data_IF_572649535525
#
_entry.id   IF_572649535525
#
_cell.length_a   1.000
_cell.length_b   1.000
_cell.length_c   1.000
_cell.angle_alpha   90.00
_cell.angle_beta   90.00
_cell.angle_gamma   90.00
#
_symmetry.space_group_name_H-M   'P 1'
#
loop_
_entity.id
_entity.type
_entity.pdbx_description
1 polymer ?
#
# COMPACT_ATOMS: atom_id res chain seq x y z
N UNK A 1 31.52 -19.54 20.29
CA UNK A 1 30.41 -20.69 20.83
C UNK A 1 29.29 -20.09 21.09
N UNK A 2 28.74 -18.92 21.33
CA UNK A 2 27.40 -17.97 21.82
C UNK A 2 26.98 -17.69 19.89
N UNK A 3 27.60 -17.49 18.93
CA UNK A 3 26.76 -16.77 17.98
C UNK A 3 26.41 -17.85 17.39
N UNK A 4 27.37 -19.10 17.63
CA UNK A 4 26.72 -20.54 16.02
C UNK A 4 25.43 -20.76 17.22
N UNK A 5 25.27 -20.09 18.54
CA UNK A 5 23.98 -20.79 19.28
C UNK A 5 22.93 -20.01 18.62
N UNK A 6 23.26 -18.89 18.51
CA UNK A 6 22.12 -17.62 18.19
C UNK A 6 21.52 -17.57 16.97
N UNK A 7 22.53 -18.12 16.21
CA UNK A 7 22.27 -18.50 14.63
C UNK A 7 21.18 -19.39 14.42
N UNK A 8 21.75 -20.91 15.19
CA UNK A 8 20.53 -21.65 15.35
C UNK A 8 19.42 -21.15 15.99
N UNK A 9 19.38 -20.76 16.76
CA UNK A 9 17.90 -19.88 17.42
C UNK A 9 17.39 -19.28 16.83
N UNK A 10 17.67 -17.98 15.70
CA UNK A 10 17.63 -17.18 14.70
C UNK A 10 16.41 -18.50 13.79
N UNK A 11 17.34 -19.32 13.04
CA UNK A 11 16.46 -20.06 11.99
C UNK A 11 15.91 -21.53 12.58
N UNK A 12 15.57 -21.46 13.83
CA UNK A 12 14.52 -22.26 14.60
C UNK A 12 13.33 -21.55 14.87
N UNK A 13 13.79 -19.87 14.50
CA UNK A 13 12.71 -19.16 14.71
C UNK A 13 11.71 -18.76 13.57
N UNK A 14 12.57 -18.72 12.68
CA UNK A 14 12.38 -18.46 11.23
C UNK A 14 11.39 -19.76 10.46
N UNK A 15 12.12 -20.50 10.77
CA UNK A 15 11.44 -22.10 10.88
C UNK A 15 10.01 -22.43 11.62
N UNK A 16 9.49 -21.35 12.29
CA UNK A 16 8.44 -21.52 13.05
C UNK A 16 8.82 -22.68 14.08
N UNK A 17 9.72 -23.66 14.30
CA UNK A 17 10.04 -24.80 14.96
C UNK A 17 9.94 -23.61 16.72
N UNK A 18 10.39 -22.86 17.16
CA UNK A 18 10.03 -21.97 18.19
C UNK A 18 9.25 -20.97 18.09
N UNK A 19 9.02 -20.45 19.27
CA UNK A 19 8.14 -19.05 19.45
C UNK A 19 8.99 -17.73 19.65
N UNK A 20 8.60 -16.55 20.03
CA UNK A 20 9.27 -15.29 19.89
C UNK A 20 9.80 -15.48 21.63
N UNK A 21 8.93 -15.95 22.01
CA UNK A 21 9.16 -16.39 23.85
C UNK A 21 10.07 -17.35 24.28
N UNK A 22 10.23 -18.57 23.61
CA UNK A 22 11.35 -19.40 23.65
C UNK A 22 12.55 -18.76 23.04
N UNK A 23 12.33 -18.05 21.67
CA UNK A 23 14.13 -17.36 21.33
C UNK A 23 14.46 -16.57 22.18
N UNK A 24 13.50 -15.60 22.59
CA UNK A 24 13.79 -14.50 24.03
C UNK A 24 14.40 -15.05 25.21
N UNK A 25 13.84 -16.11 25.74
CA UNK A 25 14.43 -16.77 26.84
C UNK A 25 16.24 -17.32 26.93
N UNK A 26 16.14 -18.09 25.29
CA UNK A 26 17.21 -18.87 25.28
C UNK A 26 18.24 -18.05 24.86
N UNK A 27 18.03 -16.85 24.12
CA UNK A 27 19.13 -15.81 23.87
C UNK A 27 19.78 -14.90 25.04
N UNK A 28 19.14 -14.65 26.29
CA UNK A 28 19.44 -13.97 27.12
C UNK A 28 19.53 -15.15 28.30
N UNK A 29 19.47 -16.42 28.34
CA UNK A 29 20.02 -17.23 28.83
C UNK A 29 21.42 -17.83 28.48
N UNK A 30 21.52 -17.49 27.33
CA UNK A 30 22.90 -16.99 26.62
C UNK A 30 23.56 -15.73 27.05
N UNK A 31 23.32 -15.10 27.48
CA UNK A 31 23.87 -13.81 28.20
C UNK A 31 23.86 -12.82 27.10
N UNK A 32 23.02 -12.29 26.26
CA UNK A 32 22.68 -11.66 25.35
C UNK A 32 21.32 -10.07 25.94
N UNK A 33 21.90 -9.62 25.71
CA UNK A 33 20.80 -8.15 26.34
C UNK A 33 19.88 -8.49 25.59
N UNK A 34 18.83 -7.78 26.61
CA UNK A 34 17.52 -7.62 25.88
C UNK A 34 17.24 -6.94 24.70
N UNK A 35 17.68 -5.40 24.36
CA UNK A 35 17.28 -5.10 23.00
C UNK A 35 18.00 -5.69 21.87
N UNK A 36 19.31 -6.28 22.09
CA UNK A 36 19.90 -7.12 21.22
C UNK A 36 19.17 -8.53 20.77
N UNK A 37 18.87 -8.98 21.72
CA UNK A 37 17.54 -10.24 21.64
C UNK A 37 16.26 -10.15 21.04
N UNK A 38 15.33 -8.51 21.27
CA UNK A 38 14.35 -8.21 20.29
C UNK A 38 14.76 -8.25 18.99
N UNK A 39 15.90 -7.13 19.09
CA UNK A 39 16.16 -6.93 17.07
C UNK A 39 16.67 -8.42 16.32
N UNK A 40 17.23 -9.41 17.06
CA UNK A 40 17.54 -10.23 16.35
C UNK A 40 16.49 -11.25 16.42
N UNK A 41 15.40 -11.09 16.95
CA UNK A 41 14.10 -11.96 16.93
C UNK A 41 13.58 -11.15 16.07
N UNK A 42 13.01 -9.77 15.85
CA UNK A 42 12.57 -8.93 14.59
C UNK A 42 13.01 -9.45 13.47
N UNK A 43 14.43 -9.69 13.28
CA UNK A 43 14.70 -9.91 12.31
C UNK A 43 14.89 -11.26 11.18
N UNK A 44 14.79 -11.92 12.33
CA UNK A 44 14.64 -13.34 12.06
C UNK A 44 12.93 -13.40 11.89
N UNK A 45 11.65 -12.99 12.56
CA UNK A 45 10.48 -12.87 12.07
C UNK A 45 10.50 -12.41 10.69
N UNK A 46 10.85 -11.36 10.30
CA UNK A 46 10.99 -10.50 9.05
C UNK A 46 11.62 -10.87 7.74
N UNK A 47 12.85 -11.53 8.16
CA UNK A 47 13.13 -12.81 6.85
C UNK A 47 12.44 -13.81 6.45
N UNK A 48 10.96 -13.87 6.86
CA UNK A 48 10.12 -15.07 6.61
C UNK A 48 8.74 -14.67 6.81
N UNK A 49 7.98 -13.46 5.47
CA UNK A 49 6.61 -13.20 5.80
C UNK A 49 5.79 -14.37 5.32
N UNK A 50 5.25 -14.04 6.29
CA UNK A 50 4.08 -15.03 6.20
C UNK A 50 2.54 -14.48 5.69
N UNK A 51 2.16 -15.24 4.69
CA UNK A 51 1.17 -14.77 3.34
C UNK A 51 -0.31 -14.62 4.08
N UNK A 52 -1.51 -14.04 4.05
CA UNK A 52 -2.15 -14.02 5.07
C UNK A 52 -2.06 -13.19 6.47
N UNK A 53 -3.28 -13.10 7.15
CA UNK A 53 -3.21 -12.64 8.30
C UNK A 53 -4.14 -11.34 8.26
N UNK A 54 -4.19 -10.12 9.45
CA UNK A 54 -5.00 -9.44 9.92
C UNK A 54 -4.30 -8.22 10.16
N UNK A 55 -4.23 -7.12 9.28
CA UNK A 55 -3.98 -6.28 9.50
C UNK A 55 -4.57 -4.99 10.27
N UNK A 56 -4.19 -4.50 11.11
CA UNK A 56 -5.45 -3.18 12.18
C UNK A 56 -4.42 -2.06 12.14
N UNK A 57 -4.77 -0.81 11.71
CA UNK A 57 -4.38 0.15 11.13
C UNK A 57 -5.26 0.98 11.90
N UNK A 58 -4.87 2.12 12.94
CA UNK A 58 -5.33 3.03 13.28
C UNK A 58 -5.12 4.43 12.61
N UNK A 59 -6.44 5.24 11.77
CA UNK A 59 -6.36 6.35 11.00
C UNK A 59 -7.27 7.47 11.75
N UNK A 60 -6.70 8.37 11.77
CA UNK A 60 -7.49 9.49 12.42
C UNK A 60 -8.80 10.20 10.98
N UNK A 61 -9.32 11.49 11.56
CA UNK A 61 -10.24 11.86 10.68
C UNK A 61 -11.33 10.90 9.75
N UNK A 62 -11.45 10.45 10.23
CA UNK A 62 -13.03 9.33 9.59
C UNK A 62 -13.96 10.23 9.94
N UNK A 63 -14.75 10.42 9.13
CA UNK A 63 -16.23 10.97 9.64
C UNK A 63 -17.67 9.89 8.96
N UNK A 64 -19.06 9.95 10.11
CA UNK A 64 -20.11 9.04 9.69
C UNK A 64 -20.54 9.42 8.11
N UNK A 65 -19.94 10.31 7.35
CA UNK A 65 -20.62 10.61 5.74
C UNK A 65 -19.51 10.43 5.26
N UNK A 66 -18.57 9.44 5.61
CA UNK A 66 -17.32 8.82 4.69
C UNK A 66 -17.90 7.77 4.14
N UNK A 67 -18.12 8.00 2.48
CA UNK A 67 -18.23 6.62 1.46
C UNK A 67 -16.80 5.98 0.76
N UNK A 68 -17.14 5.00 0.06
CA UNK A 68 -15.91 4.25 -0.42
C UNK A 68 -15.72 4.80 -2.22
N UNK A 69 -16.46 5.95 -2.25
CA UNK A 69 -16.45 6.58 -3.29
C UNK A 69 -15.40 6.92 -3.57
N UNK A 70 -14.38 6.81 -4.26
CA UNK A 70 -13.00 7.89 -4.21
C UNK A 70 -13.20 9.31 -5.09
N UNK A 71 -14.33 9.69 -5.35
CA UNK A 71 -14.92 11.04 -6.26
C UNK A 71 -15.14 11.82 -5.16
N UNK A 72 -15.55 11.03 -4.02
CA UNK A 72 -15.54 12.20 -2.84
C UNK A 72 -15.04 12.27 -1.32
N UNK A 73 -13.66 11.46 -1.34
CA UNK A 73 -12.51 11.35 -0.60
C UNK A 73 -12.49 12.88 -0.11
N UNK A 74 -12.49 12.89 0.91
CA UNK A 74 -12.20 14.61 1.56
C UNK A 74 -11.11 14.32 2.84
N UNK A 75 -10.93 13.23 3.39
CA UNK A 75 -10.07 13.23 4.71
C UNK A 75 -9.38 12.18 4.15
N UNK A 76 -8.05 12.27 5.18
CA UNK A 76 -6.58 11.07 5.03
C UNK A 76 -7.78 9.47 5.63
N UNK A 77 -8.48 9.57 6.08
CA UNK A 77 -9.56 8.02 6.00
C UNK A 77 -9.16 7.26 5.29
N UNK A 78 -10.16 8.02 4.10
CA UNK A 78 -10.95 7.47 2.96
C UNK A 78 -9.74 7.93 1.90
N UNK A 79 -9.03 8.41 2.33
CA UNK A 79 -7.46 8.61 1.12
C UNK A 79 -6.83 7.54 1.15
N UNK A 80 -6.82 7.26 2.67
CA UNK A 80 -5.75 6.02 3.03
C UNK A 80 -6.13 4.67 2.79
N UNK A 81 -7.70 4.63 2.95
CA UNK A 81 -8.55 3.32 2.58
C UNK A 81 -8.62 3.41 1.04
N UNK A 82 -8.86 4.19 0.15
CA UNK A 82 -8.58 3.98 -0.98
C UNK A 82 -8.04 3.51 -1.74
N UNK A 83 -5.98 3.91 -1.38
CA UNK A 83 -5.15 3.47 -1.68
C UNK A 83 -5.10 1.28 -1.32
N UNK A 84 -5.81 1.18 -0.20
CA UNK A 84 -6.00 -0.04 0.31
C UNK A 84 -6.58 -1.26 0.05
N UNK A 85 -7.79 -0.65 -1.60
CA UNK A 85 -7.83 -1.72 -2.31
C UNK A 85 -8.66 -1.36 -3.95
N UNK A 86 -7.72 -0.13 -3.90
CA UNK A 86 -7.98 0.77 -5.14
C UNK A 86 -6.78 1.00 -5.93
N UNK A 87 -6.14 1.11 -7.10
CA UNK A 87 -4.82 1.01 -7.95
C UNK A 87 -5.22 2.07 -9.12
N UNK A 88 -4.45 2.79 -9.31
CA UNK A 88 -4.42 3.95 -10.02
C UNK A 88 -3.53 3.70 -11.24
N UNK A 89 -3.91 4.44 -12.19
CA UNK A 89 -2.40 4.43 -13.58
C UNK A 89 -1.29 4.76 -13.31
N UNK A 90 -1.41 5.71 -12.51
CA UNK A 90 0.69 5.64 -11.97
C UNK A 90 0.29 6.11 -10.83
N UNK A 91 1.62 6.42 -10.22
CA UNK A 91 1.73 5.69 -8.75
C UNK A 91 3.42 6.76 -8.79
N UNK A 92 3.57 7.51 -7.07
CA UNK A 92 4.57 8.34 -6.70
C UNK A 92 5.23 6.86 -5.60
N UNK A 93 6.52 6.62 -6.43
CA UNK A 93 7.61 5.68 -5.84
C UNK A 93 7.89 6.25 -4.67
N UNK A 94 8.66 5.46 -3.90
CA UNK A 94 9.82 5.97 -2.67
C UNK A 94 10.48 6.96 -3.08
N UNK A 95 10.45 6.56 -3.83
CA UNK A 95 12.28 7.81 -4.59
C UNK A 95 12.02 9.10 -5.05
N UNK A 96 10.64 9.00 -4.97
CA UNK A 96 9.41 10.60 -5.45
C UNK A 96 9.41 10.40 -7.36
N UNK A 97 9.35 9.82 -7.74
CA UNK A 97 9.68 9.37 -9.07
C UNK A 97 8.37 8.60 -9.49
N UNK A 98 7.37 9.73 -10.36
CA UNK A 98 6.12 9.10 -11.51
C UNK A 98 6.25 7.66 -12.18
N UNK A 99 5.45 6.70 -11.73
CA UNK A 99 6.10 5.12 -12.22
C UNK A 99 4.76 4.39 -12.78
N UNK A 100 4.61 3.83 -13.91
CA UNK A 100 3.10 3.04 -13.94
C UNK A 100 2.81 2.20 -12.86
N UNK A 101 1.30 1.69 -12.47
CA UNK A 101 0.36 1.24 -12.16
C UNK A 101 -0.32 0.69 -12.40
N UNK A 102 -1.37 0.78 -12.75
CA UNK A 102 -2.41 -0.06 -14.18
C UNK A 102 -2.10 0.45 -15.16
N UNK A 103 -1.68 1.87 -15.73
CA UNK A 103 -0.73 1.97 -16.72
C UNK A 103 0.51 0.91 -16.56
N UNK A 104 1.09 0.09 -17.83
CA UNK A 104 2.56 -0.25 -18.13
C UNK A 104 3.41 0.56 -18.67
N UNK A 105 3.31 1.84 -19.27
CA UNK A 105 3.31 2.80 -20.32
C UNK A 105 2.88 4.12 -20.07
N UNK A 106 3.12 4.89 -20.17
CA UNK A 106 2.54 6.48 -20.42
C UNK A 106 3.45 7.65 -20.69
N UNK A 107 2.87 7.64 -22.14
CA UNK A 107 4.23 8.99 -22.40
C UNK A 107 2.65 10.58 -23.26
N UNK A 108 3.30 11.61 -23.30
CA UNK A 108 2.69 12.63 -23.64
C UNK A 108 3.71 13.55 -25.03
N UNK A 109 4.07 13.92 -26.14
CA UNK A 109 4.83 14.90 -26.78
C UNK A 109 4.54 16.52 -26.48
N UNK A 110 3.06 16.84 -25.68
CA UNK A 110 2.38 17.88 -25.70
C UNK A 110 2.06 18.54 -24.41
N UNK A 111 2.58 17.65 -23.27
CA UNK A 111 1.89 17.55 -21.92
C UNK A 111 0.32 17.75 -21.72
N UNK A 112 -0.33 17.66 -23.10
CA UNK A 112 -1.57 17.92 -23.05
C UNK A 112 -2.23 16.89 -23.30
N UNK A 113 -1.77 15.97 -24.44
CA UNK A 113 -2.46 14.90 -24.67
C UNK A 113 -1.58 13.66 -24.10
N UNK A 114 -2.37 12.69 -23.13
CA UNK A 114 -1.72 11.36 -22.58
C UNK A 114 -1.38 10.46 -23.40
N UNK A 115 -1.38 9.46 -23.53
CA UNK A 115 -1.24 7.99 -24.07
C UNK A 115 -0.87 6.87 -22.75
N UNK A 116 -1.90 6.22 -22.68
CA UNK A 116 -1.80 5.50 -21.55
C UNK A 116 -1.81 3.67 -22.01
N UNK A 117 -0.89 2.88 -22.09
CA UNK A 117 -0.70 1.63 -22.44
C UNK A 117 -1.19 1.14 -20.90
N UNK A 118 -2.42 0.20 -20.89
CA UNK A 118 -3.16 -0.74 -19.85
C UNK A 118 -1.83 -1.80 -19.97
N UNK A 119 -2.11 -1.99 -18.71
CA UNK A 119 -1.82 -3.48 -17.99
C UNK A 119 -2.64 -4.32 -18.31
N UNK A 120 -1.74 -5.75 -19.24
CA UNK A 120 -3.13 -7.23 -19.52
C UNK A 120 -3.19 -7.70 -18.25
N UNK A 121 -4.41 -8.71 -17.89
CA UNK A 121 -4.99 -9.43 -17.36
C UNK A 121 -5.24 -8.87 -15.99
N UNK A 122 -5.49 -7.42 -15.49
CA UNK A 122 -6.03 -6.74 -14.96
C UNK A 122 -7.00 -7.26 -14.20
N UNK A 123 -7.74 -7.36 -13.02
CA UNK A 123 -8.85 -7.96 -12.52
C UNK A 123 -9.71 -7.24 -11.79
N UNK A 124 -10.82 -7.06 -11.43
CA UNK A 124 -11.19 -6.72 -10.48
C UNK A 124 -11.63 -7.60 -9.34
N UNK A 125 -12.17 -6.70 -7.92
CA UNK A 125 -12.59 -7.76 -7.27
C UNK A 125 -13.50 -8.88 -7.17
N UNK A 126 -14.36 -8.47 -8.15
CA UNK A 126 -15.47 -9.25 -8.35
C UNK A 126 -14.94 -10.45 -9.99
N UNK A 127 -13.77 -10.51 -10.11
CA UNK A 127 -13.12 -11.45 -11.48
C UNK A 127 -13.35 -10.62 -12.98
N UNK A 128 -14.17 -9.75 -12.85
CA UNK A 128 -14.57 -8.61 -14.25
C UNK A 128 -12.68 -8.37 -14.45
N UNK A 129 -12.45 -8.69 -15.80
CA UNK A 129 -11.13 -7.97 -16.17
C UNK A 129 -11.18 -6.77 -16.60
N UNK A 130 -10.01 -5.75 -16.21
CA UNK A 130 -10.14 -4.20 -16.44
C UNK A 130 -9.93 -4.14 -18.18
N UNK A 131 -10.64 -3.18 -18.45
CA UNK A 131 -10.89 -2.52 -20.24
C UNK A 131 -10.24 -1.40 -19.89
N UNK A 132 -10.21 -0.75 -21.00
CA UNK A 132 -10.07 1.11 -21.59
C UNK A 132 -11.37 2.02 -21.07
N UNK A 133 -12.52 0.58 -21.32
CA UNK A 133 -13.82 1.41 -20.68
C UNK A 133 -14.99 1.69 -19.73
N UNK A 134 -13.88 1.10 -18.53
CA UNK A 134 -13.38 1.33 -17.35
C UNK A 134 -12.86 2.28 -16.61
N UNK A 135 -11.45 2.45 -17.17
CA UNK A 135 -10.92 3.68 -17.46
C UNK A 135 -11.80 5.14 -17.77
N UNK A 136 -11.94 5.12 -18.93
CA UNK A 136 -13.27 5.99 -19.08
C UNK A 136 -13.91 6.57 -17.99
N UNK A 137 -14.61 5.14 -17.87
CA UNK A 137 -15.93 5.54 -16.93
C UNK A 137 -15.34 6.11 -15.19
N UNK A 138 -14.13 5.56 -14.93
CA UNK A 138 -13.77 5.85 -13.60
C UNK A 138 -13.41 7.53 -13.86
N UNK A 139 -12.86 8.35 -15.32
CA UNK A 139 -12.75 9.78 -15.12
C UNK A 139 -14.37 10.61 -15.42
N UNK A 140 -15.04 10.07 -16.11
CA UNK A 140 -16.35 10.19 -16.39
C UNK A 140 -16.88 10.56 -14.84
N UNK A 141 -16.86 9.42 -13.86
CA UNK A 141 -17.14 9.60 -12.89
C UNK A 141 -16.69 11.08 -12.14
N UNK A 142 -15.49 10.77 -11.97
CA UNK A 142 -14.42 12.15 -11.44
C UNK A 142 -14.80 13.50 -11.71
N UNK A 143 -15.31 13.67 -13.38
CA UNK A 143 -15.30 14.47 -14.08
C UNK A 143 -16.91 15.13 -13.28
N UNK A 144 -17.66 14.11 -13.01
CA UNK A 144 -19.14 14.72 -12.91
C UNK A 144 -19.06 14.99 -11.33
N UNK A 145 -18.07 15.00 -10.32
CA UNK A 145 -18.05 15.21 -9.09
C UNK A 145 -17.28 16.79 -8.81
N UNK A 146 -16.10 17.16 -10.21
CA UNK A 146 -15.78 18.61 -10.28
C UNK A 146 -16.38 19.45 -10.50
N UNK A 147 -18.11 19.17 -11.63
CA UNK A 147 -18.63 20.14 -11.56
C UNK A 147 -19.73 20.87 -10.51
N UNK A 148 -19.51 19.98 -9.29
CA UNK A 148 -19.80 20.38 -7.53
C UNK A 148 -19.09 21.33 -7.22
N UNK A 149 -17.55 21.28 -7.76
CA UNK A 149 -17.16 22.83 -7.15
C UNK A 149 -17.72 24.37 -7.78
N UNK A 150 -17.79 24.74 -6.75
CA UNK A 150 -18.48 26.13 -7.23
C UNK A 150 -16.67 26.50 -7.95
N UNK A 151 -17.47 27.50 -9.44
CA UNK A 151 -16.16 27.65 -9.83
C UNK A 151 -15.54 29.31 -9.23
N UNK A 152 -14.04 28.80 -9.00
CA UNK A 152 -13.25 29.42 -8.65
C UNK A 152 -13.39 31.07 -8.93
N UNK A 153 -13.55 32.24 -8.14
CA UNK A 153 -13.66 33.55 -8.04
C UNK A 153 -12.41 33.93 -9.39
N UNK A 154 -11.32 32.93 -9.85
CA UNK A 154 -10.65 33.06 -10.54
C UNK A 154 -10.69 32.56 -11.82
N UNK A 155 -11.85 31.82 -12.12
CA UNK A 155 -12.35 31.14 -13.39
C UNK A 155 -13.60 31.99 -14.14
N UNK A 156 -13.73 33.15 -13.51
CA UNK A 156 -15.08 34.01 -14.38
C UNK A 156 -14.31 35.09 -15.37
N UNK A 157 -14.19 34.88 -16.22
CA UNK A 157 -13.92 36.26 -17.26
C UNK A 157 -13.92 37.44 -16.72
N UNK A 158 -12.67 37.87 -16.32
CA UNK A 158 -13.29 39.76 -16.37
C UNK A 158 -13.74 40.57 -17.74
#
# INVERSE_FOLDING_TARGET
MKDKFIKAQQEKLTLGAIDRRQFMTSAIAAGIAIPTALSLASDAIAATPKKGGKFRMGLGHGSTTDTLDSGTSENHFTLVNGYTFGNHLTEINKEGKLVGELAETFESDDGKTWVFNLRKGVEFHNGKTMTSEDVLASYEHHMGCLLYTSPSPRDTPQ
#
